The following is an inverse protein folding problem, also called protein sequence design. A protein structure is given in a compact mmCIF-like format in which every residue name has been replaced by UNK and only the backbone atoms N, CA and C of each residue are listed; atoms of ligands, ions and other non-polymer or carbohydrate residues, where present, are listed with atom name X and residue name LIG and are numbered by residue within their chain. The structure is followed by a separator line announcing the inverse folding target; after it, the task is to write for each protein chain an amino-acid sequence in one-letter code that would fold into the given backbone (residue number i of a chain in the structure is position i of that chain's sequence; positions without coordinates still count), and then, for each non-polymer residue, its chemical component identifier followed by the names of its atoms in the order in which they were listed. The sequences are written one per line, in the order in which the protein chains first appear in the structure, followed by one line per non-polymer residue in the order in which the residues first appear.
data_IF_977886027890
#
_entry.id   IF_977886027890
#
_cell.length_a   1.000
_cell.length_b   1.000
_cell.length_c   1.000
_cell.angle_alpha   90.00
_cell.angle_beta   90.00
_cell.angle_gamma   90.00
#
_symmetry.space_group_name_H-M   'P 1'
#
loop_
_entity.id
_entity.type
_entity.pdbx_description
1 polymer ?
#
# COMPACT_ATOMS: atom_id res chain seq x y z
N UNK A 1 -7.23 39.79 35.89
CA UNK A 1 -7.37 40.18 34.38
C UNK A 1 -6.14 39.38 33.55
N UNK A 2 -5.23 39.84 34.00
CA UNK A 2 -3.76 39.58 33.60
C UNK A 2 -3.69 37.64 33.08
N UNK A 3 -4.34 37.32 34.42
CA UNK A 3 -4.33 35.52 34.53
C UNK A 3 -5.35 35.29 33.56
N UNK A 4 -6.67 35.26 33.44
CA UNK A 4 -7.51 35.42 32.96
C UNK A 4 -6.81 35.29 31.12
N UNK A 5 -6.19 35.59 30.45
CA UNK A 5 -5.59 36.66 29.07
C UNK A 5 -5.03 35.31 29.09
N UNK A 6 -3.95 35.09 29.86
CA UNK A 6 -2.75 33.82 29.64
C UNK A 6 -3.45 32.76 29.78
N UNK A 7 -4.88 32.11 29.95
CA UNK A 7 -5.66 30.62 29.62
C UNK A 7 -6.14 31.12 28.63
N UNK A 8 -6.61 32.38 28.03
CA UNK A 8 -7.30 32.49 26.71
C UNK A 8 -5.98 32.21 25.72
N UNK A 9 -4.93 32.59 25.63
CA UNK A 9 -4.07 32.24 24.69
C UNK A 9 -3.68 30.53 24.62
N UNK A 10 -3.34 29.77 25.04
CA UNK A 10 -3.31 28.44 25.83
C UNK A 10 -4.20 27.50 24.99
N UNK A 11 -5.85 28.44 24.83
CA UNK A 11 -6.61 27.67 23.76
C UNK A 11 -6.28 27.66 22.58
N UNK A 12 -5.55 28.25 21.68
CA UNK A 12 -5.26 28.27 20.93
C UNK A 12 -4.75 27.48 19.62
N UNK A 13 -5.66 26.52 18.73
CA UNK A 13 -4.92 25.11 17.94
C UNK A 13 -4.19 25.77 17.21
N UNK A 14 -2.84 24.98 17.55
CA UNK A 14 -1.74 24.85 16.37
C UNK A 14 -1.97 23.92 15.57
N UNK A 15 -2.36 24.80 14.53
CA UNK A 15 -2.30 24.14 13.26
C UNK A 15 -1.11 23.88 12.31
N UNK A 16 -0.74 21.97 13.34
CA UNK A 16 0.74 21.07 12.43
C UNK A 16 -0.22 21.35 11.07
N UNK A 17 0.68 21.99 10.28
CA UNK A 17 0.86 21.32 8.83
C UNK A 17 2.08 20.63 8.61
N UNK A 18 1.65 19.68 8.46
CA UNK A 18 2.81 17.93 7.93
C UNK A 18 2.79 18.05 6.40
N UNK A 19 3.73 18.61 5.79
CA UNK A 19 3.48 17.72 4.61
C UNK A 19 3.90 16.26 4.17
N UNK A 20 2.97 15.50 3.76
CA UNK A 20 3.28 14.33 3.51
C UNK A 20 2.92 14.13 2.04
N UNK A 21 4.47 13.38 2.34
CA UNK A 21 4.85 13.28 0.50
C UNK A 21 4.17 11.75 0.24
N UNK A 22 3.84 11.30 -0.96
CA UNK A 22 3.71 9.73 -1.64
C UNK A 22 4.50 9.81 -2.77
N UNK A 23 4.78 8.66 -2.66
CA UNK A 23 5.84 7.75 -4.19
C UNK A 23 4.93 6.84 -4.36
N UNK A 24 5.27 6.06 -5.05
CA UNK A 24 5.32 4.72 -6.29
C UNK A 24 6.86 4.18 -6.54
N UNK A 25 7.07 2.97 -5.75
CA UNK A 25 8.61 2.66 -6.11
C UNK A 25 8.26 1.72 -7.07
N UNK A 26 9.75 0.91 -7.91
CA UNK A 26 9.43 -0.15 -8.77
C UNK A 26 8.97 -1.16 -8.52
N UNK A 27 8.96 -1.60 -7.25
CA UNK A 27 7.35 -2.85 -6.94
C UNK A 27 6.12 -2.10 -7.26
N UNK A 28 6.29 -1.16 -7.61
CA UNK A 28 4.47 -0.69 -7.67
C UNK A 28 3.58 -0.71 -6.06
N UNK A 29 4.59 -0.38 -5.18
CA UNK A 29 4.14 0.18 -3.33
C UNK A 29 4.29 1.30 -3.03
N UNK A 30 3.14 1.71 -2.48
CA UNK A 30 2.85 3.41 -1.87
C UNK A 30 3.21 3.33 -1.27
N UNK A 31 4.56 4.76 -1.23
CA UNK A 31 5.17 5.00 -0.07
C UNK A 31 4.62 6.34 0.67
N UNK A 32 4.43 6.37 1.81
CA UNK A 32 4.38 7.90 2.54
C UNK A 32 5.51 8.25 3.57
N UNK A 33 6.21 9.63 3.49
CA UNK A 33 7.15 10.05 3.49
C UNK A 33 6.64 11.36 4.35
N UNK A 34 6.70 12.23 5.54
CA UNK A 34 6.79 13.10 6.51
C UNK A 34 7.34 14.37 5.89
N UNK A 35 8.74 14.31 5.30
CA UNK A 35 9.76 15.39 4.58
C UNK A 35 10.46 14.53 3.39
N UNK A 36 10.61 15.48 2.67
CA UNK A 36 11.27 15.04 1.40
C UNK A 36 12.45 14.29 0.76
N UNK A 37 13.18 14.68 2.25
CA UNK A 37 13.83 14.11 2.67
C UNK A 37 14.78 12.40 3.14
N UNK A 38 13.56 12.30 3.71
CA UNK A 38 12.75 10.72 3.74
C UNK A 38 12.53 9.88 2.62
N UNK A 39 12.30 10.51 1.72
CA UNK A 39 12.24 10.00 0.00
C UNK A 39 13.22 9.71 -0.46
N UNK A 40 13.57 8.45 -0.88
CA UNK A 40 14.67 8.11 -2.07
C UNK A 40 14.71 9.08 -2.82
N UNK A 41 16.34 9.56 -3.11
CA UNK A 41 16.67 10.56 -4.11
C UNK A 41 15.84 10.49 -6.10
N UNK A 42 15.58 8.85 -5.72
CA UNK A 42 15.06 8.21 -7.22
C UNK A 42 14.11 8.78 -7.34
N UNK A 43 12.88 8.69 -6.46
CA UNK A 43 11.56 9.12 -6.30
C UNK A 43 10.93 10.66 -5.93
N UNK A 44 12.11 11.21 -5.84
CA UNK A 44 11.90 13.04 -4.98
C UNK A 44 10.68 13.31 -6.39
N UNK A 45 11.58 13.23 -7.44
CA UNK A 45 10.71 13.78 -8.61
C UNK A 45 9.96 13.22 -8.92
N UNK A 46 9.10 12.50 -8.31
CA UNK A 46 7.98 11.32 -8.51
C UNK A 46 6.80 11.40 -7.86
N UNK A 47 7.36 12.39 -6.52
CA UNK A 47 6.72 12.31 -5.44
C UNK A 47 5.79 13.12 -5.19
N UNK A 48 4.62 13.11 -4.99
CA UNK A 48 3.49 13.94 -4.88
C UNK A 48 3.21 14.23 -3.05
N UNK A 49 3.04 15.76 -2.98
CA UNK A 49 2.69 16.19 -1.77
C UNK A 49 1.03 16.27 -1.36
N UNK A 50 0.76 15.50 -0.43
CA UNK A 50 -0.64 15.92 -0.12
C UNK A 50 -0.89 17.10 1.12
N UNK A 51 -1.71 17.44 0.66
CA UNK A 51 -2.25 18.56 1.69
C UNK A 51 -1.99 20.15 1.61
N UNK A 52 -1.14 20.21 0.38
CA UNK A 52 -1.61 21.86 -0.05
C UNK A 52 -2.31 22.38 -1.58
N UNK A 53 -2.74 23.11 -1.21
CA UNK A 53 -3.88 23.43 -2.83
C UNK A 53 -2.87 23.57 -3.87
N UNK A 54 -3.27 23.48 -5.26
CA UNK A 54 -2.91 22.62 -6.43
C UNK A 54 -2.07 24.26 -7.01
N UNK A 55 -0.44 23.56 -7.53
CA UNK A 55 -0.03 24.31 -8.44
C UNK A 55 -0.04 23.45 -9.45
N UNK A 56 -0.37 23.63 -10.47
CA UNK A 56 -0.39 23.11 -11.95
C UNK A 56 1.18 23.69 -12.38
N UNK A 57 2.13 22.15 -12.69
CA UNK A 57 3.05 22.40 -13.88
C UNK A 57 3.48 21.08 -14.20
N UNK A 58 3.70 20.82 -15.55
CA UNK A 58 3.31 19.74 -16.58
C UNK A 58 3.28 18.89 -16.88
N UNK A 59 2.35 17.89 -17.56
CA UNK A 59 2.31 16.62 -18.27
C UNK A 59 3.99 16.69 -19.04
N UNK A 60 4.67 15.33 -18.88
CA UNK A 60 6.18 15.58 -19.95
C UNK A 60 5.35 15.28 -21.46
N UNK A 61 4.70 16.55 -22.49
CA UNK A 61 5.05 16.35 -23.63
C UNK A 61 5.82 15.76 -23.38
N UNK A 62 5.81 14.46 -24.91
CA UNK A 62 6.77 13.99 -25.69
C UNK A 62 7.89 14.51 -26.40
N UNK A 63 8.96 14.47 -26.92
CA UNK A 63 10.35 15.09 -26.69
C UNK A 63 10.27 14.22 -28.06
N UNK A 64 9.40 14.29 -29.12
CA UNK A 64 9.98 13.52 -30.37
C UNK A 64 10.89 14.35 -31.61
N UNK A 65 11.76 13.87 -31.96
CA UNK A 65 12.99 14.76 -32.69
C UNK A 65 14.03 14.62 -32.68
N UNK A 66 14.13 12.86 -33.47
CA UNK A 66 15.29 12.03 -34.11
C UNK A 66 15.08 11.41 -34.74
N UNK A 67 14.89 11.77 -36.57
CA UNK A 67 14.58 11.26 -37.27
C UNK A 67 15.52 10.26 -37.56
N UNK A 68 14.85 8.87 -38.33
CA UNK A 68 15.42 7.94 -38.52
C UNK A 68 14.56 6.47 -39.09
N UNK A 69 14.18 6.69 -40.20
CA UNK A 69 13.55 5.68 -41.08
C UNK A 69 12.84 4.53 -40.57
N UNK A 70 12.06 3.48 -41.37
CA UNK A 70 11.32 3.20 -40.45
C UNK A 70 11.18 1.53 -40.72
N UNK A 71 10.96 0.55 -39.88
CA UNK A 71 11.05 -0.42 -39.19
C UNK A 71 9.74 -0.95 -38.91
N UNK A 72 8.63 -0.78 -39.54
CA UNK A 72 7.38 -2.21 -40.12
C UNK A 72 7.81 -3.42 -38.90
N UNK A 73 7.64 -3.64 -37.92
CA UNK A 73 7.12 -4.76 -37.23
C UNK A 73 6.80 -4.83 -36.60
N UNK A 74 5.92 -5.27 -35.74
CA UNK A 74 5.06 -5.94 -34.65
C UNK A 74 4.21 -4.34 -33.65
N UNK A 75 3.68 -3.54 -34.25
CA UNK A 75 2.48 -2.68 -33.68
C UNK A 75 1.51 -3.67 -34.32
N UNK A 76 0.85 -4.76 -33.44
CA UNK A 76 -0.21 -5.49 -33.65
C UNK A 76 -1.03 -6.46 -32.23
N UNK A 77 -0.50 -6.49 -31.35
CA UNK A 77 -0.84 -7.28 -30.24
C UNK A 77 -0.76 -6.72 -28.93
N UNK A 78 -0.62 -5.15 -28.67
CA UNK A 78 -0.09 -4.46 -27.22
C UNK A 78 -1.19 -3.58 -27.65
N UNK A 79 -2.01 -3.23 -28.28
CA UNK A 79 -3.48 -2.95 -28.07
C UNK A 79 -5.02 -3.88 -27.92
N UNK A 80 -4.66 -4.97 -26.83
CA UNK A 80 -5.75 -5.18 -25.50
C UNK A 80 -6.09 -4.15 -25.65
N UNK A 81 -7.37 -3.82 -25.74
CA UNK A 81 -7.99 -2.74 -25.14
C UNK A 81 -7.87 -2.93 -23.47
N UNK A 82 -7.27 -1.68 -22.84
CA UNK A 82 -7.50 -2.06 -21.97
C UNK A 82 -8.62 -2.17 -20.54
N UNK A 83 -9.27 -2.79 -21.02
CA UNK A 83 -11.03 -2.74 -20.30
C UNK A 83 -10.47 -2.44 -18.81
N UNK A 84 -10.83 -1.25 -18.05
CA UNK A 84 -10.90 -0.79 -16.95
C UNK A 84 -11.95 -1.52 -16.22
N UNK A 85 -11.70 -2.24 -14.59
CA UNK A 85 -12.66 -2.64 -14.12
C UNK A 85 -12.81 -2.00 -12.30
N UNK A 86 -14.36 -1.51 -12.81
CA UNK A 86 -13.72 -0.05 -11.73
C UNK A 86 -13.00 1.17 -11.60
N UNK A 87 -12.86 1.59 -12.73
CA UNK A 87 -10.94 2.10 -13.29
C UNK A 87 -9.60 1.66 -13.03
N UNK A 88 -9.53 0.36 -12.09
CA UNK A 88 -8.30 -0.20 -12.04
C UNK A 88 -8.21 -1.53 -13.47
N UNK A 89 -6.49 -1.19 -13.82
CA UNK A 89 -6.35 -1.88 -14.82
C UNK A 89 -5.92 -3.70 -14.77
N UNK A 90 -6.21 -4.35 -15.67
CA UNK A 90 -5.45 -5.95 -15.06
C UNK A 90 -4.42 -5.89 -14.34
N UNK A 91 -3.30 -5.11 -14.38
CA UNK A 91 -2.05 -5.36 -13.52
C UNK A 91 -2.30 -4.35 -12.34
N UNK A 92 -3.08 -3.70 -12.08
CA UNK A 92 -2.89 -3.32 -10.68
C UNK A 92 -4.37 -4.46 -10.04
N UNK A 93 -5.53 -5.38 -10.89
CA UNK A 93 -6.33 -6.32 -10.23
C UNK A 93 -5.03 -7.16 -9.80
N UNK A 94 -4.36 -7.60 -10.99
CA UNK A 94 -2.97 -8.85 -10.07
C UNK A 94 -2.44 -8.63 -8.89
N UNK A 95 -2.08 -7.21 -8.56
CA UNK A 95 -1.17 -6.48 -7.86
C UNK A 95 -2.03 -6.72 -6.55
N UNK A 96 -3.01 -6.44 -6.67
CA UNK A 96 -3.82 -6.19 -5.44
C UNK A 96 -3.97 -7.71 -4.77
N UNK A 97 -4.18 -8.65 -5.71
CA UNK A 97 -5.04 -10.17 -5.35
C UNK A 97 -3.56 -10.85 -4.58
N UNK A 98 -2.10 -10.73 -5.68
CA UNK A 98 -0.90 -10.91 -5.54
C UNK A 98 -0.32 -10.72 -3.57
N UNK A 99 -0.51 -9.33 -3.64
CA UNK A 99 -0.32 -8.63 -2.36
C UNK A 99 -1.45 -9.57 -1.22
N UNK A 100 -2.39 -9.22 -1.27
CA UNK A 100 -3.48 -10.08 -0.18
C UNK A 100 -2.70 -11.34 -0.01
N UNK A 101 -2.90 -12.08 -0.90
CA UNK A 101 -2.20 -13.80 -0.90
C UNK A 101 -0.93 -13.62 -0.13
N UNK A 102 -0.44 -13.00 -0.57
CA UNK A 102 1.32 -12.60 0.41
C UNK A 102 0.89 -12.71 1.57
N UNK A 103 -0.02 -11.53 1.77
CA UNK A 103 -0.20 -11.05 3.63
C UNK A 103 -1.11 -12.25 4.15
N UNK A 104 -2.18 -12.98 2.88
CA UNK A 104 -2.84 -14.10 4.09
C UNK A 104 -1.45 -15.02 4.43
N UNK A 105 -0.50 -15.38 3.46
CA UNK A 105 0.23 -16.58 3.81
C UNK A 105 0.92 -16.35 4.91
N UNK A 106 2.00 -14.67 5.00
CA UNK A 106 2.42 -14.63 5.92
C UNK A 106 1.95 -14.59 7.42
N UNK A 107 0.76 -13.66 7.46
CA UNK A 107 0.31 -14.03 8.54
C UNK A 107 0.33 -15.53 9.53
N UNK A 108 -0.11 -16.53 8.12
CA UNK A 108 -0.62 -17.91 8.56
C UNK A 108 1.21 -18.21 8.76
N UNK A 109 2.03 -18.18 7.89
CA UNK A 109 3.53 -18.47 8.63
C UNK A 109 4.06 -17.81 10.32
N UNK A 110 3.18 -16.78 10.39
CA UNK A 110 3.56 -16.36 11.93
C UNK A 110 2.40 -17.17 12.72
N UNK A 111 1.88 -16.97 12.76
CA UNK A 111 0.91 -18.10 13.35
C UNK A 111 1.47 -19.62 13.65
N UNK A 112 1.66 -19.96 12.44
CA UNK A 112 2.60 -21.32 12.80
C UNK A 112 3.52 -21.52 13.26
N UNK A 113 4.79 -20.22 13.42
CA UNK A 113 6.03 -20.05 13.82
C UNK A 113 5.51 -19.90 15.70
N UNK A 114 4.90 -19.06 15.79
CA UNK A 114 4.26 -18.88 17.02
C UNK A 114 3.26 -20.70 17.89
N UNK A 115 2.78 -21.03 17.08
CA UNK A 115 2.16 -22.73 17.65
C UNK A 115 3.59 -23.09 17.80
N UNK A 116 4.45 -23.51 16.87
CA UNK A 116 5.62 -24.00 16.94
C UNK A 116 6.59 -23.63 17.98
N UNK A 117 6.33 -22.70 18.78
CA UNK A 117 7.04 -22.27 19.88
C UNK A 117 6.32 -22.44 21.15
N UNK A 118 4.76 -22.43 21.10
CA UNK A 118 4.32 -23.58 22.18
C UNK A 118 4.66 -25.10 22.00
N UNK A 119 5.29 -25.90 21.22
CA UNK A 119 5.69 -27.08 20.91
C UNK A 119 6.56 -27.43 22.19
N UNK A 120 7.68 -26.58 22.64
CA UNK A 120 8.47 -26.56 23.63
C UNK A 120 8.35 -25.51 24.39
N UNK A 121 8.24 -26.30 25.39
CA UNK A 121 7.44 -24.87 26.96
C UNK A 121 8.69 -25.47 27.80
N UNK A 122 9.43 -26.28 27.55
CA UNK A 122 10.93 -26.81 28.54
C UNK A 122 11.10 -25.76 28.95
N UNK A 123 11.45 -24.80 28.09
CA UNK A 123 12.77 -23.73 28.98
C UNK A 123 12.14 -22.44 28.67
N UNK A 124 10.50 -22.18 28.31
CA UNK A 124 10.00 -21.01 28.82
C UNK A 124 9.55 -20.72 30.15
N UNK A 125 9.54 -19.04 30.34
CA UNK A 125 8.90 -18.66 31.57
C UNK A 125 7.42 -18.68 31.31
N UNK A 126 6.65 -18.57 32.89
CA UNK A 126 5.32 -18.61 32.65
C UNK A 126 4.62 -17.32 31.95
N UNK A 127 5.48 -15.78 31.98
CA UNK A 127 5.32 -14.63 31.30
C UNK A 127 5.50 -15.08 29.80
N UNK A 128 6.35 -15.68 29.35
CA UNK A 128 6.99 -15.80 28.28
C UNK A 128 5.67 -16.71 27.47
N UNK A 129 4.80 -17.82 28.14
CA UNK A 129 3.73 -18.35 28.02
C UNK A 129 2.78 -17.72 27.51
N UNK A 130 2.39 -17.33 28.65
CA UNK A 130 1.21 -16.25 28.14
C UNK A 130 1.18 -15.08 27.17
N UNK A 131 2.63 -14.35 27.11
CA UNK A 131 2.75 -13.59 26.18
C UNK A 131 2.88 -14.05 24.53
N UNK A 132 3.01 -15.49 24.08
CA UNK A 132 3.10 -16.50 23.11
C UNK A 132 1.62 -16.19 23.16
N UNK A 133 0.87 -16.94 24.00
CA UNK A 133 -0.91 -17.32 23.91
C UNK A 133 -1.72 -15.73 23.27
N UNK A 134 -0.91 -14.94 24.00
CA UNK A 134 -1.93 -13.33 23.48
C UNK A 134 -1.38 -13.24 21.98
N UNK A 135 0.28 -13.48 21.35
CA UNK A 135 0.50 -13.20 20.52
C UNK A 135 -0.23 -14.09 18.99
N UNK A 136 -0.55 -15.72 19.31
CA UNK A 136 -1.27 -16.14 18.94
C UNK A 136 -2.77 -16.13 18.52
N UNK A 137 -3.58 -15.23 19.84
CA UNK A 137 -4.81 -15.18 19.33
C UNK A 137 -4.61 -13.69 18.37
N UNK A 138 -4.02 -12.48 18.39
CA UNK A 138 -3.65 -11.54 17.52
C UNK A 138 -3.17 -12.33 16.22
N UNK A 139 -2.38 -13.53 16.16
CA UNK A 139 -1.90 -13.64 14.79
C UNK A 139 -3.10 -14.63 14.15
N UNK A 140 -4.15 -15.14 15.19
CA UNK A 140 -5.40 -15.83 14.34
C UNK A 140 -6.73 -14.37 14.03
N UNK A 141 -6.57 -13.71 14.87
CA UNK A 141 -7.17 -12.55 14.83
C UNK A 141 -6.91 -11.67 12.83
N UNK A 142 -5.40 -11.86 13.46
CA UNK A 142 -4.97 -11.35 11.44
C UNK A 142 -5.27 -12.21 10.33
N UNK A 143 -4.98 -13.21 10.59
CA UNK A 143 -5.32 -14.37 9.55
C UNK A 143 -6.92 -14.12 9.33
N UNK A 144 -7.84 -14.29 10.24
CA UNK A 144 -9.16 -14.22 9.99
C UNK A 144 -9.58 -13.00 9.20
N UNK A 145 -8.46 -11.58 9.42
CA UNK A 145 -8.85 -10.11 8.79
C UNK A 145 -8.27 -10.57 7.04
N UNK A 146 -6.85 -10.88 6.87
CA UNK A 146 -6.79 -11.13 5.63
C UNK A 146 -7.19 -12.07 4.52
N UNK A 147 -7.85 -13.28 5.49
CA UNK A 147 -8.92 -14.13 4.43
C UNK A 147 -9.68 -13.13 4.24
N UNK A 148 -10.69 -12.44 5.30
CA UNK A 148 -11.92 -11.62 5.24
C UNK A 148 -12.04 -10.40 4.09
N UNK A 149 -10.12 -9.90 4.00
CA UNK A 149 -10.24 -8.89 3.31
C UNK A 149 -9.70 -9.57 1.17
N UNK A 150 -9.27 -10.71 1.27
CA UNK A 150 -9.13 -11.51 0.22
C UNK A 150 -10.40 -11.72 -0.68
N UNK A 151 -11.46 -12.45 0.12
CA UNK A 151 -13.21 -12.77 -0.19
C UNK A 151 -13.84 -11.27 -0.34
N UNK A 152 -13.62 -9.73 0.44
CA UNK A 152 -14.00 -9.20 -0.12
C UNK A 152 -13.39 -8.57 -1.57
N UNK A 153 -12.25 -8.59 -1.75
CA UNK A 153 -11.29 -8.56 -3.14
C UNK A 153 -12.31 -9.40 -4.26
N UNK A 154 -12.24 -10.47 -4.22
CA UNK A 154 -12.67 -11.47 -4.59
C UNK A 154 -14.13 -10.87 -5.25
N UNK A 155 -15.19 -10.87 -4.17
CA UNK A 155 -16.66 -10.49 -4.31
C UNK A 155 -16.39 -9.05 -4.90
N UNK A 156 -15.69 -7.96 -5.03
CA UNK A 156 -15.47 -6.94 -5.80
C UNK A 156 -15.08 -7.11 -7.09
N UNK A 157 -13.92 -8.20 -7.47
CA UNK A 157 -13.44 -8.29 -8.91
C UNK A 157 -15.21 -9.09 -9.36
N UNK A 158 -15.46 -9.77 -8.76
CA UNK A 158 -16.91 -10.43 -9.19
C UNK A 158 -17.98 -9.18 -9.71
N UNK A 159 -18.25 -8.43 -8.48
CA UNK A 159 -19.27 -7.55 -8.90
C UNK A 159 -18.58 -6.53 -10.26
N UNK A 160 -17.28 -5.93 -10.66
CA UNK A 160 -16.81 -5.80 -11.32
C UNK A 160 -16.82 -6.84 -12.89
N UNK A 161 -17.05 -7.70 -12.98
CA UNK A 161 -16.66 -8.62 -13.96
C UNK A 161 -15.21 -9.06 -14.32
N UNK A 162 -14.76 -8.61 -13.27
CA UNK A 162 -13.18 -8.67 -13.82
C UNK A 162 -12.56 -10.47 -13.91
N UNK A 163 -11.99 -10.66 -15.21
CA UNK A 163 -11.57 -12.18 -15.03
C UNK A 163 -11.06 -12.88 -13.64
N UNK A 164 -11.40 -14.32 -13.97
CA UNK A 164 -10.52 -15.11 -13.18
C UNK A 164 -9.15 -14.99 -13.11
N UNK A 165 -8.54 -14.93 -14.32
CA UNK A 165 -6.82 -14.68 -15.00
C UNK A 165 -6.09 -13.80 -13.98
N UNK A 166 -7.09 -12.80 -14.02
CA UNK A 166 -6.53 -11.78 -13.09
C UNK A 166 -5.71 -12.33 -11.47
N UNK A 167 -6.72 -13.31 -10.87
CA UNK A 167 -6.70 -14.02 -9.51
C UNK A 167 -5.35 -14.79 -9.17
N UNK A 168 -4.20 -14.88 -10.87
CA UNK A 168 -3.38 -15.94 -11.12
C UNK A 168 -2.39 -15.08 -10.83
#
# INVERSE_FOLDING_TARGET
MKKLLALLLLLYPLTAAAETYQWTDERGTVNFAEDLGKVPKKYRKKAKRLGGEEESAPAPRAVNGGEAEPAKTKADEAQASKKLYGGKDEAAWRRDFLQAEFNLKNAESDLATLKGRLADTSRMTRSEYLSIQNSIRYAEDRVQAQQKRLDQLRETADRLGVPPEFRK
#
